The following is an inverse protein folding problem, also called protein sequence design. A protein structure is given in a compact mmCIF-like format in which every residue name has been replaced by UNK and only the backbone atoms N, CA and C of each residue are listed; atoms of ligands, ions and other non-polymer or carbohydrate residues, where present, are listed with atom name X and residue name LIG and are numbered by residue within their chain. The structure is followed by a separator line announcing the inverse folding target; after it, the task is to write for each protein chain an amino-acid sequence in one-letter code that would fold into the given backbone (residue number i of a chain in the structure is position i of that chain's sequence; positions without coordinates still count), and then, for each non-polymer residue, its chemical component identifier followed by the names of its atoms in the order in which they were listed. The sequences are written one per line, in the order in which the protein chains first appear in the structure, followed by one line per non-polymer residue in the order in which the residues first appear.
data_IF_059746267116
#
_entry.id   IF_059746267116
#
_cell.length_a   1.000
_cell.length_b   1.000
_cell.length_c   1.000
_cell.angle_alpha   90.00
_cell.angle_beta   90.00
_cell.angle_gamma   90.00
#
_symmetry.space_group_name_H-M   'P 1'
#
loop_
_entity.id
_entity.type
_entity.pdbx_description
1 polymer ?
#
# COMPACT_ATOMS: atom_id res chain seq x y z
N UNK A 1 -38.08 7.29 -1.67
CA UNK A 1 -38.33 5.76 -2.90
C UNK A 1 -36.69 5.35 -2.87
N UNK A 2 -36.22 4.08 -2.84
CA UNK A 2 -35.25 3.42 -2.83
C UNK A 2 -34.87 3.14 -4.15
N UNK A 3 -33.66 3.79 -4.89
CA UNK A 3 -33.74 3.35 -6.49
C UNK A 3 -32.68 2.11 -7.17
N UNK A 4 -33.28 1.46 -7.68
CA UNK A 4 -32.22 0.21 -8.74
C UNK A 4 -31.99 0.67 -9.93
N UNK A 5 -31.10 -0.28 -10.26
CA UNK A 5 -30.96 -0.29 -12.02
C UNK A 5 -31.62 -1.67 -12.53
N UNK A 6 -31.49 -1.75 -14.14
CA UNK A 6 -32.84 -3.19 -14.37
C UNK A 6 -31.50 -3.66 -15.31
N UNK A 7 -31.44 -4.70 -15.45
CA UNK A 7 -30.36 -5.76 -16.47
C UNK A 7 -30.43 -5.51 -17.76
N UNK A 8 -31.55 -5.04 -17.93
CA UNK A 8 -32.76 -5.20 -19.49
C UNK A 8 -33.38 -3.93 -19.74
N UNK A 9 -33.33 -2.76 -18.79
CA UNK A 9 -33.75 -1.80 -19.49
C UNK A 9 -32.84 -0.50 -18.88
N UNK A 10 -32.51 0.30 -19.54
CA UNK A 10 -31.63 1.66 -19.41
C UNK A 10 -32.29 2.42 -18.55
N UNK A 11 -31.97 3.08 -17.15
CA UNK A 11 -32.43 4.03 -16.41
C UNK A 11 -32.56 3.61 -15.06
N UNK A 12 -33.14 4.62 -14.20
CA UNK A 12 -32.89 4.48 -12.73
C UNK A 12 -34.36 3.92 -12.25
N UNK A 13 -34.68 3.15 -11.89
CA UNK A 13 -36.29 2.50 -11.53
C UNK A 13 -36.40 2.48 -9.65
N UNK A 14 -37.75 2.54 -9.52
CA UNK A 14 -37.77 2.69 -7.81
C UNK A 14 -37.89 1.06 -7.78
N UNK A 15 -37.97 0.92 -6.21
CA UNK A 15 -38.33 -0.25 -5.46
C UNK A 15 -39.74 -0.40 -4.94
N UNK A 16 -40.52 -0.94 -5.42
CA UNK A 16 -41.93 -1.21 -5.48
C UNK A 16 -41.72 -2.49 -4.74
N UNK A 17 -43.13 -2.20 -3.22
CA UNK A 17 -43.74 -3.18 -2.68
C UNK A 17 -42.26 -3.04 -1.46
N UNK A 18 -42.60 -3.91 -0.26
CA UNK A 18 -41.90 -4.19 1.05
C UNK A 18 -42.40 -5.12 2.03
N UNK A 19 -41.33 -5.64 2.93
CA UNK A 19 -42.05 -6.92 3.82
C UNK A 19 -42.74 -6.42 4.79
N UNK A 20 -43.64 -6.93 4.93
CA UNK A 20 -45.46 -6.51 5.68
C UNK A 20 -44.26 -6.52 7.09
N UNK A 21 -44.88 -5.31 8.15
CA UNK A 21 -44.58 -5.26 9.27
C UNK A 21 -42.91 -4.99 9.88
N UNK A 22 -42.59 -4.60 8.64
CA UNK A 22 -40.88 -4.37 8.84
C UNK A 22 -40.40 -2.87 8.54
N UNK A 23 -40.59 -2.49 9.37
CA UNK A 23 -40.73 -0.70 9.04
C UNK A 23 -39.41 -0.39 9.46
N UNK A 24 -38.22 0.62 9.17
CA UNK A 24 -37.45 1.13 9.31
C UNK A 24 -37.32 2.80 9.05
N UNK A 25 -37.70 3.56 10.10
CA UNK A 25 -37.97 4.68 10.04
C UNK A 25 -39.16 5.02 8.88
N UNK A 26 -40.15 4.44 8.74
CA UNK A 26 -41.64 4.54 8.39
C UNK A 26 -41.47 4.53 6.78
N UNK A 27 -41.00 3.52 6.52
CA UNK A 27 -40.14 2.99 5.55
C UNK A 27 -40.32 1.02 5.24
N UNK A 28 -41.07 0.44 4.98
CA UNK A 28 -40.57 -0.64 4.57
C UNK A 28 -39.40 -1.03 3.95
N UNK A 29 -38.75 -1.70 4.39
CA UNK A 29 -37.61 -3.07 3.41
C UNK A 29 -37.77 -3.75 2.09
N UNK A 30 -37.07 -3.35 1.42
CA UNK A 30 -37.49 -4.06 0.28
C UNK A 30 -36.99 -5.60 0.42
N UNK A 31 -37.54 -6.48 0.18
CA UNK A 31 -37.79 -7.92 0.28
C UNK A 31 -37.97 -9.04 -0.94
N UNK A 32 -37.38 -9.58 -0.63
CA UNK A 32 -37.23 -10.71 -1.97
C UNK A 32 -38.73 -11.44 -2.58
N UNK A 33 -39.35 -11.74 -1.42
CA UNK A 33 -40.83 -12.22 -2.15
C UNK A 33 -42.10 -10.71 -2.12
N UNK A 34 -41.71 -9.59 -1.88
CA UNK A 34 -42.76 -8.61 -1.51
C UNK A 34 -42.26 -7.46 -2.43
N UNK A 35 -41.11 -7.36 -3.01
CA UNK A 35 -40.74 -5.92 -3.67
C UNK A 35 -40.40 -6.22 -5.17
N UNK A 36 -40.27 -5.65 -5.88
CA UNK A 36 -40.14 -5.65 -7.29
C UNK A 36 -39.55 -4.29 -7.98
N UNK A 37 -38.56 -4.29 -9.00
CA UNK A 37 -38.25 -2.79 -9.38
C UNK A 37 -39.35 -2.64 -10.24
N UNK A 38 -39.83 -1.01 -10.46
CA UNK A 38 -40.49 -0.10 -11.11
C UNK A 38 -40.38 -0.19 -12.76
N UNK A 39 -39.50 -1.29 -12.96
CA UNK A 39 -38.64 -1.56 -14.61
C UNK A 39 -39.57 -2.42 -15.44
N UNK A 40 -40.05 -2.09 -16.70
CA UNK A 40 -40.92 -2.80 -17.75
C UNK A 40 -40.49 -3.75 -17.68
N UNK A 41 -39.63 -4.98 -17.13
CA UNK A 41 -39.71 -6.57 -16.90
C UNK A 41 -40.08 -6.76 -15.16
N UNK A 42 -40.37 -5.79 -14.29
CA UNK A 42 -40.75 -5.48 -12.93
C UNK A 42 -39.74 -6.64 -12.40
N UNK A 43 -38.57 -6.67 -12.23
CA UNK A 43 -37.66 -7.35 -12.12
C UNK A 43 -37.49 -7.52 -10.12
N UNK A 44 -37.62 -9.29 -10.02
CA UNK A 44 -37.45 -9.29 -8.44
C UNK A 44 -36.28 -9.19 -7.77
N UNK A 45 -35.71 -8.76 -6.72
CA UNK A 45 -34.86 -9.03 -5.95
C UNK A 45 -34.10 -9.81 -5.62
N UNK A 46 -32.76 -10.47 -5.13
CA UNK A 46 -31.99 -11.45 -4.92
C UNK A 46 -31.78 -10.74 -3.50
N UNK A 47 -31.57 -11.42 -2.57
CA UNK A 47 -31.54 -11.56 -0.84
C UNK A 47 -30.15 -10.79 -0.88
N UNK A 48 -29.82 -9.91 -0.36
CA UNK A 48 -28.48 -9.35 -0.02
C UNK A 48 -28.02 -9.60 1.78
N UNK A 49 -28.77 -10.12 2.11
CA UNK A 49 -28.97 -10.73 3.72
C UNK A 49 -29.08 -11.84 3.53
N UNK A 50 -27.85 -12.74 3.69
CA UNK A 50 -27.95 -14.44 3.60
C UNK A 50 -28.56 -15.60 4.39
N UNK A 51 -28.21 -14.69 5.70
CA UNK A 51 -27.98 -15.14 7.29
C UNK A 51 -29.68 -14.74 7.92
N UNK A 52 -30.64 -14.11 6.79
CA UNK A 52 -32.09 -13.35 7.41
C UNK A 52 -33.34 -14.71 6.37
N UNK A 53 -33.92 -14.43 6.88
CA UNK A 53 -35.66 -15.16 6.41
C UNK A 53 -36.25 -14.96 6.54
N UNK A 54 -37.26 -14.39 5.79
CA UNK A 54 -38.40 -14.08 5.94
C UNK A 54 -39.68 -15.03 5.34
N UNK A 55 -40.94 -15.20 5.93
CA UNK A 55 -41.99 -15.88 5.12
C UNK A 55 -43.26 -15.46 5.58
N UNK A 56 -44.13 -15.32 4.43
CA UNK A 56 -45.57 -14.78 4.10
C UNK A 56 -46.33 -15.81 5.22
N UNK A 57 -47.04 -15.92 5.77
CA UNK A 57 -48.42 -17.18 5.77
C UNK A 57 -49.49 -17.02 5.22
N UNK A 58 -49.53 -17.93 4.44
CA UNK A 58 -50.55 -18.36 3.74
C UNK A 58 -51.67 -19.05 4.88
N UNK A 59 -52.06 -18.88 5.74
CA UNK A 59 -53.10 -19.27 6.32
C UNK A 59 -53.76 -20.22 6.40
N UNK A 60 -53.54 -21.37 7.13
CA UNK A 60 -54.19 -22.50 6.81
C UNK A 60 -54.11 -23.77 7.92
N UNK A 61 -55.29 -23.93 8.89
CA UNK A 61 -54.58 -24.24 10.36
C UNK A 61 -54.34 -26.33 10.40
N UNK A 62 -53.73 -26.52 12.03
CA UNK A 62 -53.84 -27.72 12.38
C UNK A 62 -53.08 -28.75 11.79
N UNK A 63 -52.67 -29.69 12.59
CA UNK A 63 -51.91 -30.02 14.12
C UNK A 63 -50.91 -31.10 14.00
N UNK A 64 -49.82 -31.20 14.89
CA UNK A 64 -48.88 -32.01 15.18
C UNK A 64 -49.78 -33.14 15.36
N UNK A 65 -48.99 -34.70 15.15
CA UNK A 65 -48.85 -35.61 15.99
C UNK A 65 -47.76 -36.82 14.94
N UNK A 66 -47.23 -37.17 16.00
CA UNK A 66 -46.53 -38.41 15.73
C UNK A 66 -46.55 -39.56 14.37
N UNK A 67 -45.58 -40.04 14.14
CA UNK A 67 -45.10 -41.38 14.53
C UNK A 67 -44.07 -41.85 13.13
N UNK A 68 -43.32 -43.16 13.42
CA UNK A 68 -42.00 -43.74 12.88
C UNK A 68 -42.70 -44.45 11.49
N UNK A 69 -41.62 -44.48 10.91
CA UNK A 69 -41.37 -45.84 9.97
C UNK A 69 -42.17 -47.28 9.26
N UNK A 70 -42.15 -46.90 8.10
CA UNK A 70 -42.45 -48.41 7.05
C UNK A 70 -41.54 -48.36 5.73
N UNK A 71 -40.60 -49.29 5.46
CA UNK A 71 -40.77 -49.54 4.20
C UNK A 71 -41.47 -50.21 3.53
N UNK A 72 -41.62 -50.11 2.03
CA UNK A 72 -41.51 -50.82 0.97
C UNK A 72 -41.96 -50.14 -0.15
N UNK A 73 -40.81 -50.82 -1.23
CA UNK A 73 -40.71 -50.85 -2.68
C UNK A 73 -42.15 -50.48 -3.50
N UNK A 74 -41.31 -50.09 -4.95
CA UNK A 74 -41.79 -50.03 -6.24
C UNK A 74 -42.59 -50.04 -6.84
N UNK A 75 -42.56 -48.95 -7.91
CA UNK A 75 -42.53 -48.97 -9.51
C UNK A 75 -42.60 -48.03 -9.92
N UNK A 76 -41.82 -47.46 -11.07
CA UNK A 76 -42.15 -47.19 -12.01
C UNK A 76 -41.91 -45.72 -12.35
N UNK A 77 -41.11 -45.11 -13.17
CA UNK A 77 -41.41 -43.93 -14.39
C UNK A 77 -41.02 -42.70 -14.19
N UNK A 78 -39.78 -42.37 -14.58
CA UNK A 78 -38.71 -41.60 -15.53
C UNK A 78 -37.61 -41.17 -15.31
N UNK A 79 -36.57 -41.88 -15.90
CA UNK A 79 -35.09 -41.52 -15.71
C UNK A 79 -35.39 -40.26 -16.69
N UNK A 80 -35.51 -39.19 -16.07
CA UNK A 80 -35.00 -38.06 -16.55
C UNK A 80 -33.32 -37.78 -15.55
N UNK A 81 -32.57 -38.33 -16.51
CA UNK A 81 -30.93 -37.79 -16.78
C UNK A 81 -31.50 -36.33 -16.62
N UNK A 82 -31.32 -36.13 -14.97
CA UNK A 82 -30.16 -34.64 -14.83
C UNK A 82 -28.93 -34.95 -14.98
N UNK A 83 -28.31 -34.51 -16.38
CA UNK A 83 -27.16 -34.57 -15.89
C UNK A 83 -26.50 -33.71 -14.90
N UNK A 84 -25.82 -34.69 -14.14
CA UNK A 84 -25.33 -33.72 -13.07
C UNK A 84 -24.44 -33.10 -12.53
N UNK A 85 -25.03 -31.77 -13.18
CA UNK A 85 -24.17 -30.65 -13.89
C UNK A 85 -22.88 -30.41 -12.28
N UNK A 86 -21.91 -30.34 -13.10
CA UNK A 86 -20.47 -30.10 -11.90
C UNK A 86 -20.04 -29.59 -12.12
N UNK A 87 -20.01 -28.04 -11.21
CA UNK A 87 -18.98 -27.16 -10.68
C UNK A 87 -17.54 -27.83 -10.49
N UNK A 88 -16.26 -27.85 -11.48
CA UNK A 88 -14.62 -28.10 -10.57
C UNK A 88 -13.70 -27.54 -10.60
N UNK A 89 -13.60 -25.87 -9.79
CA UNK A 89 -13.12 -24.97 -10.15
C UNK A 89 -11.77 -24.72 -8.94
N UNK A 90 -11.26 -24.72 -9.61
CA UNK A 90 -9.77 -24.19 -9.22
C UNK A 90 -8.75 -22.84 -9.13
N UNK A 91 -8.30 -22.24 -8.15
CA UNK A 91 -7.58 -21.44 -8.49
C UNK A 91 -6.14 -21.15 -7.58
N UNK A 92 -5.08 -20.93 -8.32
CA UNK A 92 -3.46 -21.02 -7.60
C UNK A 92 -3.14 -19.96 -8.23
N UNK A 93 -2.21 -19.37 -7.29
CA UNK A 93 -1.02 -18.44 -7.95
C UNK A 93 0.07 -18.96 -8.96
N UNK A 94 0.12 -18.08 -10.07
CA UNK A 94 1.20 -18.62 -11.28
C UNK A 94 2.29 -17.65 -11.83
N UNK A 95 2.79 -17.41 -12.91
CA UNK A 95 3.66 -16.33 -13.48
C UNK A 95 4.34 -15.42 -12.43
N UNK A 96 3.98 -13.96 -12.08
CA UNK A 96 4.74 -13.23 -11.48
C UNK A 96 4.08 -13.09 -10.19
N UNK A 97 4.79 -13.04 -8.60
CA UNK A 97 4.32 -13.08 -7.63
C UNK A 97 4.93 -12.43 -6.79
N UNK A 98 5.66 -11.23 -7.39
CA UNK A 98 5.99 -10.36 -6.66
C UNK A 98 5.24 -8.73 -6.98
N UNK A 99 4.48 -8.30 -6.30
CA UNK A 99 4.14 -6.64 -6.89
C UNK A 99 4.72 -5.50 -6.40
N UNK A 100 5.44 -4.96 -7.82
CA UNK A 100 5.88 -3.53 -6.91
C UNK A 100 5.13 -2.55 -7.56
N UNK A 101 4.48 -1.65 -6.78
CA UNK A 101 4.08 -0.44 -6.49
C UNK A 101 4.43 0.57 -7.86
N UNK A 102 3.98 1.34 -8.76
CA UNK A 102 4.20 1.80 -9.83
C UNK A 102 5.06 1.42 -10.84
N UNK A 103 5.45 0.40 -10.68
CA UNK A 103 6.32 -0.46 -11.67
C UNK A 103 7.56 -0.11 -11.99
N UNK A 104 8.12 0.20 -10.84
CA UNK A 104 9.49 1.19 -10.09
C UNK A 104 10.63 0.58 -10.96
N UNK A 105 11.34 0.70 -11.92
CA UNK A 105 12.71 -0.43 -11.89
C UNK A 105 13.62 -0.40 -10.48
N UNK A 106 13.82 -2.00 -10.17
CA UNK A 106 15.26 -1.72 -10.05
C UNK A 106 16.33 -0.97 -9.63
N UNK A 107 17.31 -1.13 -9.22
CA UNK A 107 18.41 -0.22 -9.35
C UNK A 107 18.98 -0.59 -10.15
N UNK A 108 19.44 -1.82 -10.88
CA UNK A 108 20.05 -2.18 -11.64
C UNK A 108 19.39 -1.81 -13.06
N UNK A 109 18.37 -1.81 -13.14
CA UNK A 109 17.00 -1.59 -14.54
C UNK A 109 17.19 -0.13 -14.57
N UNK A 110 17.09 0.88 -13.63
CA UNK A 110 17.32 2.39 -13.37
C UNK A 110 19.13 2.93 -13.78
N UNK A 111 19.94 2.59 -13.83
CA UNK A 111 21.38 2.64 -13.81
C UNK A 111 21.59 2.38 -15.21
N UNK A 112 20.98 1.31 -15.97
CA UNK A 112 21.18 0.89 -17.08
C UNK A 112 20.16 1.11 -18.29
N UNK A 113 19.14 1.74 -17.92
CA UNK A 113 18.24 2.89 -18.95
C UNK A 113 17.50 1.59 -19.19
N UNK A 114 17.03 0.69 -19.29
CA UNK A 114 15.94 -0.64 -19.68
C UNK A 114 14.40 -0.07 -19.64
N UNK A 115 13.47 -1.07 -20.03
CA UNK A 115 12.02 -1.53 -20.07
C UNK A 115 12.58 -1.94 -18.23
N UNK A 116 11.68 -1.63 -17.57
CA UNK A 116 11.46 -2.49 -16.35
C UNK A 116 10.51 -3.86 -16.05
N UNK A 117 10.94 -4.72 -15.52
CA UNK A 117 10.18 -5.81 -15.66
C UNK A 117 9.32 -6.25 -14.25
N UNK A 118 9.68 -5.25 -13.70
CA UNK A 118 8.54 -4.90 -12.20
C UNK A 118 7.51 -4.91 -12.71
N UNK A 119 6.25 -5.07 -12.27
CA UNK A 119 4.70 -4.96 -12.67
C UNK A 119 4.34 -4.89 -10.86
N UNK A 120 2.90 -4.48 -10.94
CA UNK A 120 1.72 -4.42 -10.00
C UNK A 120 0.96 -5.51 -10.21
N UNK A 121 1.24 -6.27 -11.41
CA UNK A 121 0.28 -7.64 -11.78
C UNK A 121 0.62 -8.77 -10.67
N UNK A 122 0.06 -9.40 -10.39
CA UNK A 122 0.19 -10.77 -9.91
C UNK A 122 -0.87 -11.79 -10.53
N UNK A 123 0.25 -12.97 -11.23
CA UNK A 123 -0.70 -14.08 -11.75
C UNK A 123 -1.12 -15.43 -10.95
N UNK A 124 -2.20 -15.27 -11.55
CA UNK A 124 -2.90 -16.61 -11.42
C UNK A 124 -3.62 -17.52 -12.63
N UNK A 125 -3.99 -18.98 -12.45
CA UNK A 125 -4.34 -19.73 -13.40
C UNK A 125 -5.54 -20.01 -12.39
N UNK A 126 -6.64 -20.14 -12.75
CA UNK A 126 -8.20 -20.41 -12.76
C UNK A 126 -7.93 -22.10 -14.04
N UNK A 127 -8.36 -23.06 -12.76
CA UNK A 127 -8.38 -24.26 -13.89
C UNK A 127 -9.88 -24.69 -13.37
N UNK A 128 -11.03 -24.88 -14.87
CA UNK A 128 -11.93 -25.37 -14.86
C UNK A 128 -12.45 -27.00 -15.28
N UNK A 129 -12.72 -27.71 -14.17
CA UNK A 129 -12.85 -29.11 -14.81
C UNK A 129 -14.10 -29.41 -15.22
N UNK A 130 -14.90 -28.29 -14.82
CA UNK A 130 -16.68 -29.60 -14.09
C UNK A 130 -17.14 -28.74 -15.45
N UNK A 131 -18.48 -28.42 -15.66
CA UNK A 131 -19.21 -27.57 -16.41
C UNK A 131 -19.11 -26.08 -16.81
N UNK A 132 -19.72 -25.58 -17.72
CA UNK A 132 -19.89 -24.45 -17.72
C UNK A 132 -20.60 -23.90 -16.73
N UNK A 133 -19.89 -22.61 -16.11
CA UNK A 133 -20.83 -21.56 -15.65
C UNK A 133 -21.60 -20.91 -15.96
N UNK A 134 -22.44 -20.48 -15.86
CA UNK A 134 -23.76 -19.42 -16.28
C UNK A 134 -22.76 -17.78 -15.59
N UNK A 135 -22.48 -18.06 -14.63
CA UNK A 135 -22.00 -16.70 -13.43
C UNK A 135 -20.78 -16.76 -12.88
N UNK A 136 -19.86 -16.13 -13.11
CA UNK A 136 -18.66 -16.14 -11.98
C UNK A 136 -18.03 -14.70 -11.68
N UNK A 137 -17.98 -14.60 -10.31
CA UNK A 137 -17.00 -13.70 -10.15
C UNK A 137 -15.77 -14.29 -9.26
N UNK A 138 -14.88 -12.90 -9.22
CA UNK A 138 -13.29 -13.32 -8.10
C UNK A 138 -13.48 -11.72 -7.47
N UNK A 139 -13.24 -12.29 -6.32
CA UNK A 139 -12.95 -11.12 -5.26
C UNK A 139 -11.46 -11.49 -4.31
N UNK A 140 -11.02 -10.45 -3.83
CA UNK A 140 -9.83 -10.57 -2.79
C UNK A 140 -10.49 -9.27 -1.99
N UNK A 141 -9.87 -9.97 -0.67
CA UNK A 141 -10.75 -10.23 0.67
C UNK A 141 -9.28 -9.78 1.62
N UNK A 142 -9.71 -9.01 2.57
CA UNK A 142 -9.16 -9.04 4.20
C UNK A 142 -9.88 -9.12 4.97
N UNK A 143 -10.10 -10.48 5.29
CA UNK A 143 -11.25 -11.09 6.61
C UNK A 143 -12.35 -11.15 5.84
N UNK A 144 -13.49 -10.07 6.01
CA UNK A 144 -14.75 -9.79 5.37
C UNK A 144 -14.91 -8.80 5.17
N UNK A 145 -13.49 -7.80 4.51
CA UNK A 145 -13.83 -6.75 3.96
C UNK A 145 -13.49 -7.07 2.38
N UNK A 146 -14.36 -6.65 1.70
CA UNK A 146 -14.14 -6.97 -0.25
C UNK A 146 -13.52 -6.00 -0.37
N UNK A 147 -11.98 -5.63 -0.79
CA UNK A 147 -11.03 -5.16 -1.19
C UNK A 147 -11.66 -4.97 -2.98
N UNK A 148 -11.02 -5.86 -3.60
CA UNK A 148 -11.35 -5.86 -4.97
C UNK A 148 -12.55 -7.11 -5.60
N UNK A 149 -13.27 -6.75 -6.46
CA UNK A 149 -14.21 -7.24 -7.27
C UNK A 149 -14.29 -7.43 -8.34
N UNK A 150 -14.83 -8.43 -9.65
CA UNK A 150 -14.75 -8.46 -10.75
C UNK A 150 -16.02 -9.59 -10.87
N UNK A 151 -17.09 -8.73 -12.11
CA UNK A 151 -18.29 -9.98 -11.89
C UNK A 151 -18.12 -10.37 -13.37
N UNK A 152 -19.18 -11.23 -13.45
CA UNK A 152 -19.66 -11.38 -15.15
C UNK A 152 -18.44 -11.90 -16.30
N UNK A 153 -17.31 -12.55 -15.61
CA UNK A 153 -16.17 -12.97 -15.95
C UNK A 153 -16.21 -14.14 -16.60
N UNK A 154 -16.78 -13.96 -18.03
CA UNK A 154 -17.51 -15.13 -18.92
C UNK A 154 -16.12 -15.71 -19.48
N UNK A 155 -15.31 -15.55 -19.61
CA UNK A 155 -13.69 -15.66 -20.27
C UNK A 155 -13.22 -16.94 -19.26
N UNK A 156 -14.12 -17.63 -18.11
CA UNK A 156 -13.19 -18.21 -17.36
C UNK A 156 -14.31 -19.97 -17.36
N UNK A 157 -15.46 -19.58 -18.18
CA UNK A 157 -16.64 -20.42 -18.26
C UNK A 157 -16.65 -21.96 -18.22
N UNK A 158 -15.77 -22.01 -20.26
CA UNK A 158 -14.35 -23.10 -20.63
C UNK A 158 -13.95 -23.74 -20.21
N UNK A 159 -14.12 -25.26 -20.39
CA UNK A 159 -13.23 -26.10 -19.21
C UNK A 159 -12.08 -26.31 -19.92
N UNK A 160 -10.98 -25.76 -18.91
CA UNK A 160 -9.68 -25.57 -19.24
C UNK A 160 -8.75 -24.73 -17.78
N UNK A 161 -7.95 -24.39 -18.26
CA UNK A 161 -6.69 -23.55 -17.96
C UNK A 161 -6.57 -21.78 -18.14
N UNK A 162 -7.10 -20.83 -17.44
CA UNK A 162 -7.53 -19.57 -17.69
C UNK A 162 -6.44 -18.75 -16.54
N UNK A 163 -5.74 -17.66 -17.74
CA UNK A 163 -4.98 -16.70 -16.89
C UNK A 163 -5.89 -15.56 -16.25
N UNK A 164 -5.80 -15.29 -15.01
CA UNK A 164 -6.29 -14.28 -14.42
C UNK A 164 -4.87 -13.60 -13.66
N UNK A 165 -5.11 -12.02 -13.66
CA UNK A 165 -4.43 -11.25 -13.55
C UNK A 165 -5.28 -10.02 -12.22
N UNK A 166 -4.30 -9.71 -10.93
CA UNK A 166 -4.76 -8.99 -10.39
C UNK A 166 -3.83 -7.42 -9.87
N UNK A 167 -3.73 -6.73 -10.17
CA UNK A 167 -2.98 -5.48 -10.09
C UNK A 167 -3.03 -5.20 -8.66
N UNK A 168 -3.16 -6.01 -7.75
CA UNK A 168 -3.24 -5.22 -6.23
C UNK A 168 -4.57 -4.01 -5.66
N UNK A 169 -4.63 -3.03 -6.81
CA UNK A 169 -5.48 -1.79 -6.52
C UNK A 169 -7.35 -2.66 -6.20
N UNK A 170 -7.57 -2.06 -4.73
CA UNK A 170 -9.18 -2.12 -4.52
C UNK A 170 -9.71 -1.43 -5.70
N UNK A 171 -10.88 -1.61 -5.89
CA UNK A 171 -12.27 -1.18 -6.59
C UNK A 171 -11.70 0.50 -6.37
N UNK A 172 -11.51 0.92 -5.38
CA UNK A 172 -11.84 2.79 -5.30
C UNK A 172 -9.88 2.91 -6.18
N UNK A 173 -9.24 1.78 -6.55
CA UNK A 173 -8.42 2.65 -7.51
C UNK A 173 -7.21 2.67 -6.15
N UNK A 174 -7.24 2.03 -5.26
CA UNK A 174 -6.31 1.89 -4.27
C UNK A 174 -5.39 0.92 -4.20
N UNK A 175 -3.94 1.17 -3.85
CA UNK A 175 -3.00 -0.02 -3.55
C UNK A 175 -2.69 0.54 -2.33
N UNK A 176 -2.91 -0.72 -1.09
CA UNK A 176 -2.37 -0.42 -0.05
C UNK A 176 -1.09 -1.32 0.61
N UNK A 177 -0.21 -1.30 0.75
CA UNK A 177 0.39 -2.31 0.82
C UNK A 177 0.42 -2.88 2.56
N UNK A 178 -0.25 -2.07 3.31
CA UNK A 178 -0.69 -2.28 5.05
C UNK A 178 -1.76 -3.32 4.61
N UNK A 179 -2.76 -3.18 3.91
CA UNK A 179 -3.34 -4.38 3.39
C UNK A 179 -3.06 -5.56 2.36
N UNK A 180 -2.34 -5.40 1.93
CA UNK A 180 -1.77 -6.43 0.93
C UNK A 180 -0.77 -6.65 1.86
N UNK A 181 -0.12 -6.90 3.06
CA UNK A 181 0.74 -7.26 3.78
C UNK A 181 -0.34 -8.26 5.00
N UNK A 182 -1.66 -8.06 5.02
CA UNK A 182 -2.23 -9.01 5.93
C UNK A 182 -2.66 -10.27 5.76
N UNK A 183 -1.97 -11.29 7.12
CA UNK A 183 -2.45 -11.99 6.82
C UNK A 183 -3.74 -13.45 7.17
N UNK A 184 -4.97 -12.52 6.31
CA UNK A 184 -6.47 -12.32 6.30
C UNK A 184 -6.72 -12.27 4.80
N UNK A 185 -5.47 -11.84 4.11
CA UNK A 185 -6.12 -11.68 3.12
C UNK A 185 -6.00 -13.25 2.04
N UNK A 186 -7.04 -13.05 1.35
CA UNK A 186 -7.72 -13.95 0.63
C UNK A 186 -8.15 -13.72 -0.76
N UNK A 187 -8.08 -15.00 -1.71
CA UNK A 187 -9.07 -14.66 -3.31
C UNK A 187 -9.94 -15.68 -2.87
N UNK A 188 -11.26 -15.30 -3.81
CA UNK A 188 -12.83 -15.97 -3.62
C UNK A 188 -12.88 -16.07 -5.03
N UNK A 189 -13.24 -17.02 -5.52
CA UNK A 189 -13.87 -17.74 -6.95
C UNK A 189 -15.21 -17.87 -6.55
N UNK A 190 -16.32 -17.52 -7.00
CA UNK A 190 -17.92 -17.67 -6.58
C UNK A 190 -18.54 -17.98 -8.31
N UNK A 191 -18.70 -19.60 -8.69
CA UNK A 191 -19.37 -20.28 -9.94
C UNK A 191 -20.46 -20.42 -9.41
N UNK A 192 -21.06 -20.23 -10.61
CA UNK A 192 -22.83 -20.24 -10.70
C UNK A 192 -23.11 -21.19 -11.74
N UNK A 193 -24.23 -22.12 -11.66
CA UNK A 193 -24.78 -22.72 -12.80
C UNK A 193 -25.78 -23.43 -12.21
N UNK A 194 -27.25 -22.79 -13.07
CA UNK A 194 -28.61 -23.04 -12.08
C UNK A 194 -28.31 -22.77 -10.71
N UNK A 195 -29.24 -23.89 -10.21
CA UNK A 195 -29.35 -23.28 -8.47
C UNK A 195 -27.92 -24.02 -7.77
N UNK A 196 -27.15 -24.96 -8.53
CA UNK A 196 -25.55 -24.91 -8.28
C UNK A 196 -24.81 -23.42 -7.72
N UNK A 197 -24.30 -23.22 -6.43
CA UNK A 197 -23.02 -22.41 -6.30
C UNK A 197 -21.96 -23.35 -5.90
N UNK A 198 -21.07 -23.32 -6.12
CA UNK A 198 -19.55 -23.02 -5.27
C UNK A 198 -18.55 -21.93 -5.20
N UNK A 199 -17.92 -22.06 -3.67
CA UNK A 199 -17.28 -20.96 -3.44
C UNK A 199 -15.62 -21.44 -3.23
N UNK A 200 -15.03 -21.01 -3.70
CA UNK A 200 -13.16 -21.42 -4.14
C UNK A 200 -12.59 -20.38 -3.03
N UNK A 201 -11.99 -20.83 -2.03
CA UNK A 201 -11.14 -19.52 -1.33
C UNK A 201 -9.58 -20.08 -1.63
N UNK A 202 -8.95 -19.16 -1.85
CA UNK A 202 -7.47 -19.37 -1.56
C UNK A 202 -6.95 -18.14 -0.93
N UNK A 203 -6.29 -18.97 0.15
CA UNK A 203 -5.47 -17.79 1.25
C UNK A 203 -4.22 -16.82 0.88
N UNK A 204 -4.41 -15.86 0.48
CA UNK A 204 -2.88 -15.64 0.41
C UNK A 204 -1.63 -15.31 1.45
N UNK A 205 -0.96 -16.47 1.05
CA UNK A 205 0.65 -16.23 2.05
C UNK A 205 1.37 -14.78 1.64
N UNK A 206 1.60 -14.11 2.53
CA UNK A 206 2.03 -12.66 1.95
C UNK A 206 3.22 -12.56 2.83
N UNK A 207 4.41 -11.47 2.40
CA UNK A 207 5.26 -11.05 2.94
C UNK A 207 5.82 -9.74 2.21
N UNK A 208 6.73 -8.92 3.24
CA UNK A 208 7.47 -8.09 2.52
C UNK A 208 8.80 -8.72 1.76
N UNK A 209 8.70 -8.19 0.66
CA UNK A 209 9.59 -8.57 -0.60
C UNK A 209 11.20 -8.40 0.12
N UNK A 210 11.46 -6.78 0.20
CA UNK A 210 12.63 -6.30 0.18
C UNK A 210 12.43 -5.62 1.75
N UNK A 211 11.43 -4.48 1.98
CA UNK A 211 11.38 -3.98 3.76
C UNK A 211 10.28 -3.73 4.16
N UNK A 212 9.79 -4.57 5.59
CA UNK A 212 9.39 -4.19 6.32
C UNK A 212 8.47 -2.90 7.10
N UNK A 213 9.87 -2.00 7.04
CA UNK A 213 9.59 -0.63 7.66
C UNK A 213 9.05 0.44 6.87
N UNK A 214 9.20 -0.06 5.58
CA UNK A 214 7.95 0.73 4.71
C UNK A 214 6.99 0.30 4.31
N UNK A 215 6.04 1.10 4.32
CA UNK A 215 4.79 1.04 3.41
C UNK A 215 4.02 2.00 2.67
N UNK A 216 3.50 2.03 1.45
CA UNK A 216 3.03 2.85 0.70
C UNK A 216 1.61 2.63 0.39
N UNK A 217 0.84 3.72 0.26
CA UNK A 217 -0.71 3.39 -0.63
C UNK A 217 -0.47 4.46 -1.86
N UNK A 218 -0.96 3.95 -2.75
CA UNK A 218 -0.93 4.73 -4.02
C UNK A 218 -2.61 4.64 -4.00
N UNK A 219 -3.02 6.51 -4.85
CA UNK A 219 -4.11 6.39 -5.31
C UNK A 219 -4.03 6.58 -6.80
N UNK A 220 -4.39 6.02 -7.60
CA UNK A 220 -4.25 6.28 -9.36
C UNK A 220 -4.98 7.08 -9.98
N UNK A 221 -6.29 7.62 -9.33
CA UNK A 221 -6.93 8.61 -9.62
C UNK A 221 -6.52 9.97 -9.12
N UNK A 222 -6.14 9.95 -7.85
CA UNK A 222 -5.49 11.12 -7.45
C UNK A 222 -4.21 11.30 -7.95
N UNK A 223 -3.69 10.55 -8.64
CA UNK A 223 -1.95 10.26 -8.26
C UNK A 223 -1.04 11.20 -7.51
N UNK A 224 -0.93 10.56 -6.12
CA UNK A 224 -0.75 10.83 -4.78
C UNK A 224 -0.18 9.13 -4.78
N UNK A 225 0.98 9.23 -3.83
CA UNK A 225 1.69 8.13 -2.75
C UNK A 225 1.93 8.77 -1.45
N UNK A 226 0.99 8.17 -0.32
CA UNK A 226 1.62 8.49 0.79
C UNK A 226 2.27 7.16 1.18
N UNK A 227 3.60 7.58 1.43
CA UNK A 227 4.59 7.14 2.00
C UNK A 227 4.56 6.60 3.84
N UNK A 228 4.10 5.65 4.22
CA UNK A 228 4.60 5.40 5.57
C UNK A 228 6.15 4.91 5.96
N UNK A 229 7.37 5.90 6.39
CA UNK A 229 8.22 5.28 6.81
C UNK A 229 8.72 5.26 8.07
N UNK A 230 8.42 4.18 8.89
CA UNK A 230 9.28 3.47 10.12
C UNK A 230 10.57 3.65 10.66
N UNK A 231 10.89 4.91 10.97
CA UNK A 231 12.47 5.14 11.59
C UNK A 231 12.55 4.69 13.25
N UNK A 232 13.60 4.15 13.61
CA UNK A 232 14.13 3.91 14.83
C UNK A 232 15.00 4.93 15.14
N UNK A 233 15.14 5.40 16.55
CA UNK A 233 16.14 6.53 17.26
C UNK A 233 15.88 6.12 18.75
N UNK A 234 16.80 6.44 19.11
CA UNK A 234 17.71 6.07 20.71
C UNK A 234 18.08 7.36 21.34
N UNK A 235 17.91 7.73 22.36
CA UNK A 235 18.37 8.50 23.34
C UNK A 235 19.76 8.32 23.48
N UNK A 236 20.89 9.09 22.56
CA UNK A 236 22.36 8.74 22.81
C UNK A 236 23.08 10.14 23.26
N UNK A 237 22.67 10.61 24.22
CA UNK A 237 22.53 11.50 25.47
C UNK A 237 23.34 12.91 24.67
N UNK A 238 24.27 13.48 25.70
CA UNK A 238 24.59 14.81 25.38
C UNK A 238 26.37 14.40 25.16
N UNK A 239 26.79 15.19 24.88
CA UNK A 239 27.71 15.44 24.34
C UNK A 239 28.68 16.44 24.66
N UNK A 240 29.99 16.74 25.24
CA UNK A 240 30.48 17.72 25.73
C UNK A 240 29.64 19.02 26.74
N UNK A 241 29.88 20.13 27.06
CA UNK A 241 29.29 21.07 27.84
C UNK A 241 30.04 22.07 26.95
N UNK A 242 29.18 23.48 27.52
CA UNK A 242 29.24 24.78 27.56
C UNK A 242 28.59 25.99 28.18
N UNK A 243 28.99 26.59 29.00
CA UNK A 243 28.10 27.26 29.95
C UNK A 243 27.23 28.64 29.45
N UNK A 244 27.23 28.66 28.06
CA UNK A 244 25.76 29.52 27.65
C UNK A 244 24.75 29.11 26.52
N UNK A 245 25.06 27.30 26.96
CA UNK A 245 24.06 27.04 25.94
C UNK A 245 23.54 25.69 26.60
N UNK A 246 21.93 25.65 26.60
CA UNK A 246 21.29 24.30 27.21
C UNK A 246 21.78 22.73 25.98
N UNK A 247 21.38 21.75 26.07
CA UNK A 247 21.63 20.46 25.25
C UNK A 247 19.77 20.29 24.65
N UNK A 248 19.96 20.01 23.42
CA UNK A 248 18.19 20.01 23.08
C UNK A 248 17.96 18.17 23.71
N UNK A 249 16.76 18.32 24.25
CA UNK A 249 16.27 17.60 24.80
C UNK A 249 15.96 16.29 23.36
N UNK A 250 16.10 14.84 24.05
CA UNK A 250 16.28 13.75 23.38
C UNK A 250 14.56 14.06 22.39
N UNK A 251 13.23 14.33 22.76
CA UNK A 251 11.98 14.18 22.42
C UNK A 251 12.03 15.45 21.12
N UNK A 252 13.22 16.39 21.48
CA UNK A 252 12.89 17.95 20.25
C UNK A 252 14.00 17.27 19.26
N UNK A 253 15.26 16.60 19.81
CA UNK A 253 15.67 15.61 18.61
C UNK A 253 15.00 14.74 17.74
N UNK A 254 14.15 14.18 18.48
CA UNK A 254 13.15 13.12 17.61
C UNK A 254 12.04 14.01 16.44
N UNK A 255 11.92 15.15 17.52
CA UNK A 255 10.44 15.97 16.43
C UNK A 255 11.06 16.08 15.40
N UNK A 256 12.75 17.02 15.42
CA UNK A 256 13.57 17.49 14.48
C UNK A 256 14.05 16.50 13.13
N UNK A 257 13.87 15.42 13.48
CA UNK A 257 14.58 13.80 12.76
C UNK A 257 13.29 14.30 12.02
N UNK A 258 12.27 13.54 12.42
CA UNK A 258 10.97 13.47 11.72
C UNK A 258 10.86 14.78 11.30
N UNK A 259 10.91 15.57 11.16
CA UNK A 259 10.15 17.08 10.63
C UNK A 259 11.55 17.14 9.20
N UNK A 260 12.50 16.66 9.34
CA UNK A 260 13.82 16.71 8.47
C UNK A 260 13.13 16.00 7.65
N UNK A 261 13.18 14.56 7.60
CA UNK A 261 12.89 13.06 6.94
C UNK A 261 11.68 13.57 6.03
N UNK A 262 10.64 14.30 6.63
CA UNK A 262 8.98 14.56 6.02
C UNK A 262 9.20 15.78 5.01
N UNK A 263 10.32 16.78 4.94
CA UNK A 263 10.58 17.84 4.20
C UNK A 263 11.24 17.70 3.16
N UNK A 264 12.24 16.95 3.42
CA UNK A 264 13.21 16.66 2.44
C UNK A 264 13.09 15.06 1.49
N UNK A 265 12.35 14.15 1.78
CA UNK A 265 11.95 13.36 1.14
C UNK A 265 10.62 13.36 0.07
N UNK A 266 9.44 14.32 1.09
CA UNK A 266 8.58 14.95 0.14
C UNK A 266 8.59 15.34 -1.13
N UNK A 267 8.05 14.76 -1.88
CA UNK A 267 8.09 15.14 -3.39
C UNK A 267 6.48 15.57 -4.51
N UNK A 268 6.05 16.69 -3.39
CA UNK A 268 4.54 16.90 -4.04
C UNK A 268 3.81 18.32 -4.16
N UNK A 269 5.14 18.83 -4.88
CA UNK A 269 5.00 20.32 -5.44
C UNK A 269 4.67 21.13 -4.16
N UNK A 270 4.55 20.87 -3.23
CA UNK A 270 4.37 21.55 -1.85
C UNK A 270 5.34 23.56 -2.03
N UNK A 271 6.71 22.90 -2.05
CA UNK A 271 7.66 23.62 -2.12
C UNK A 271 7.45 24.79 -3.00
N UNK A 272 7.74 25.74 -2.87
CA UNK A 272 7.81 26.94 -4.38
C UNK A 272 9.33 27.05 -4.54
N UNK A 273 9.55 27.73 -5.93
CA UNK A 273 10.71 27.77 -6.67
C UNK A 273 11.11 26.54 -7.45
N UNK A 274 9.93 25.62 -7.58
CA UNK A 274 10.54 24.30 -8.51
C UNK A 274 11.32 23.03 -7.79
N UNK A 275 10.84 23.16 -6.55
CA UNK A 275 11.41 22.57 -5.59
C UNK A 275 10.85 21.02 -4.74
N UNK A 276 11.00 19.93 -4.86
CA UNK A 276 10.09 18.67 -4.63
C UNK A 276 9.43 18.98 -5.34
N UNK A 277 9.46 18.71 -6.51
CA UNK A 277 8.41 18.66 -7.50
C UNK A 277 7.94 16.91 -7.64
N UNK A 278 6.60 16.56 -8.42
CA UNK A 278 6.28 15.27 -8.41
C UNK A 278 7.52 13.89 -9.26
N UNK A 279 7.36 12.93 -8.62
CA UNK A 279 7.87 11.95 -9.30
C UNK A 279 7.36 11.81 -10.62
N UNK A 280 8.68 11.03 -11.25
CA UNK A 280 7.83 10.61 -12.82
C UNK A 280 8.16 9.11 -13.02
N UNK A 281 6.92 8.54 -12.96
CA UNK A 281 7.58 7.04 -13.40
C UNK A 281 6.99 6.50 -14.45
N UNK A 282 6.87 5.47 -15.34
CA UNK A 282 6.71 4.55 -16.63
C UNK A 282 4.96 4.92 -16.57
N UNK A 283 4.13 5.04 -15.61
CA UNK A 283 2.86 4.71 -15.32
C UNK A 283 1.91 6.30 -15.40
N UNK A 284 3.16 7.17 -14.65
CA UNK A 284 2.48 8.49 -14.71
C UNK A 284 3.32 9.57 -13.82
N UNK A 285 3.03 10.49 -14.06
CA UNK A 285 3.54 11.66 -12.68
C UNK A 285 2.57 11.72 -11.15
N UNK A 286 3.52 11.78 -10.18
CA UNK A 286 3.06 11.08 -8.88
C UNK A 286 3.11 11.98 -7.61
N UNK A 287 2.52 12.81 -7.23
CA UNK A 287 2.69 13.36 -5.76
C UNK A 287 2.82 12.41 -4.54
N UNK A 288 3.83 12.73 -3.97
CA UNK A 288 4.98 11.51 -2.83
C UNK A 288 4.75 12.83 -1.79
N UNK A 289 3.96 11.82 -0.44
CA UNK A 289 3.72 12.56 0.81
C UNK A 289 4.83 11.34 1.35
N UNK A 290 5.88 11.99 2.49
CA UNK A 290 6.29 10.92 3.06
C UNK A 290 6.31 11.49 4.80
N UNK A 291 5.49 10.24 5.48
CA UNK A 291 5.37 10.70 6.81
C UNK A 291 6.43 9.30 7.64
N UNK A 292 6.85 10.00 8.60
CA UNK A 292 8.15 9.20 9.34
C UNK A 292 7.07 8.82 10.82
N UNK A 293 7.39 7.87 11.01
CA UNK A 293 6.35 7.40 12.65
C UNK A 293 8.35 6.57 13.20
N UNK A 294 7.70 7.06 14.41
CA UNK A 294 9.30 6.97 15.35
C UNK A 294 8.79 5.74 15.93
N UNK A 295 10.08 5.31 15.81
CA UNK A 295 10.00 3.37 17.32
C UNK A 295 8.96 2.87 16.75
N UNK A 296 7.94 2.52 15.80
CA UNK A 296 7.63 1.63 15.45
C UNK A 296 7.41 0.48 14.84
N UNK A 297 7.17 -0.68 15.45
CA UNK A 297 7.35 -2.40 14.87
C UNK A 297 7.17 -2.58 13.40
N UNK A 298 7.31 -2.87 12.79
CA UNK A 298 8.73 -3.08 12.33
C UNK A 298 9.56 -1.43 12.02
N UNK A 299 10.45 -1.40 12.10
CA UNK A 299 11.39 -0.14 12.04
C UNK A 299 12.52 -0.49 11.45
N UNK A 300 12.98 0.64 10.93
CA UNK A 300 14.77 0.49 10.00
C UNK A 300 15.81 0.15 11.70
N UNK A 301 16.99 -0.06 11.23
CA UNK A 301 18.08 -0.13 12.09
C UNK A 301 18.20 1.41 12.92
N UNK A 302 18.27 1.56 14.39
CA UNK A 302 17.95 2.50 15.35
C UNK A 302 19.28 3.13 14.98
N UNK A 303 19.35 4.99 14.79
CA UNK A 303 19.95 5.36 15.05
C UNK A 303 20.17 6.17 16.72
N UNK A 304 21.73 6.70 17.15
CA UNK A 304 21.14 7.26 18.69
C UNK A 304 21.51 8.74 18.21
N UNK A 305 20.50 9.48 19.00
CA UNK A 305 20.76 10.73 18.83
C UNK A 305 21.32 11.80 19.82
N UNK A 306 22.12 12.08 19.39
CA UNK A 306 23.29 12.74 20.36
C UNK A 306 22.87 14.71 20.88
N UNK A 307 22.74 14.76 21.24
CA UNK A 307 23.14 16.66 21.60
C UNK A 307 24.20 16.95 21.85
N UNK A 308 25.09 17.75 20.51
CA UNK A 308 26.53 17.75 21.10
C UNK A 308 26.64 19.59 21.58
N UNK A 309 27.08 19.52 22.47
CA UNK A 309 27.73 21.24 22.99
C UNK A 309 29.03 21.04 22.52
N UNK A 310 29.89 20.25 22.29
CA UNK A 310 31.12 20.47 22.01
C UNK A 310 31.25 21.71 20.73
N UNK A 311 32.49 22.30 20.64
CA UNK A 311 32.96 23.29 20.00
C UNK A 311 32.87 22.71 19.05
N UNK A 312 33.87 21.38 18.43
CA UNK A 312 34.17 21.00 17.64
C UNK A 312 33.17 19.97 17.07
N UNK A 313 33.22 20.36 15.64
CA UNK A 313 32.20 19.45 14.62
C UNK A 313 32.62 17.92 15.01
N UNK A 314 31.18 17.27 15.11
CA UNK A 314 30.94 15.58 14.91
C UNK A 314 30.31 14.97 13.83
N UNK A 315 30.56 14.20 13.14
CA UNK A 315 30.09 13.26 12.01
C UNK A 315 29.08 12.88 12.32
N UNK A 316 28.10 13.10 11.65
CA UNK A 316 26.63 11.57 11.81
C UNK A 316 27.53 10.64 10.64
N UNK A 317 27.06 9.23 11.13
CA UNK A 317 27.32 7.99 10.68
C UNK A 317 26.16 7.05 10.64
N UNK A 318 26.03 6.68 9.35
CA UNK A 318 25.08 5.62 9.07
C UNK A 318 25.57 3.69 9.10
N UNK A 319 27.26 3.95 9.28
CA UNK A 319 27.27 2.48 8.92
C UNK A 319 26.88 1.37 9.97
N UNK A 320 26.24 0.34 9.92
CA UNK A 320 25.97 -0.40 10.51
C UNK A 320 26.65 -0.40 11.89
N UNK A 321 25.98 -1.04 12.94
CA UNK A 321 26.19 -0.64 14.45
C UNK A 321 26.81 0.38 15.10
N UNK A 322 26.99 1.52 14.20
CA UNK A 322 27.71 3.08 14.90
C UNK A 322 26.47 3.56 14.58
N UNK A 323 25.85 3.75 13.99
CA UNK A 323 24.54 4.91 13.87
C UNK A 323 24.11 5.74 14.89
N UNK A 324 25.10 7.12 14.46
CA UNK A 324 24.39 8.40 14.84
C UNK A 324 24.29 9.61 14.16
N UNK A 325 23.70 10.40 14.94
CA UNK A 325 23.05 11.58 14.22
C UNK A 325 23.60 12.83 15.15
N UNK A 326 24.06 13.70 15.43
CA UNK A 326 24.60 15.12 16.45
C UNK A 326 24.02 15.91 15.88
N UNK A 327 23.32 16.43 16.80
CA UNK A 327 23.09 18.06 16.69
C UNK A 327 24.21 19.04 17.19
N UNK A 328 25.13 19.49 16.36
CA UNK A 328 26.56 20.38 16.78
C UNK A 328 26.14 21.53 17.39
N UNK A 329 25.69 21.96 18.22
CA UNK A 329 25.18 23.08 18.46
C UNK A 329 26.32 23.91 19.09
N UNK A 330 27.18 23.44 19.86
CA UNK A 330 28.56 23.90 20.33
C UNK A 330 29.21 24.67 18.81
N UNK A 331 29.31 23.54 18.32
CA UNK A 331 29.87 23.80 16.79
C UNK A 331 29.80 24.86 15.82
N UNK A 332 28.13 25.12 15.71
CA UNK A 332 27.47 26.25 15.20
C UNK A 332 27.46 27.22 16.13
N UNK A 333 27.82 27.31 17.00
CA UNK A 333 27.86 28.61 18.39
C UNK A 333 29.28 29.23 18.38
N UNK A 334 30.22 28.47 18.30
CA UNK A 334 31.81 28.77 18.51
C UNK A 334 31.54 30.04 17.14
N UNK A 335 31.35 29.43 16.05
CA UNK A 335 31.58 30.53 14.87
C UNK A 335 30.55 31.69 14.70
N UNK A 336 29.16 31.84 15.48
CA UNK A 336 28.39 32.76 15.12
C UNK A 336 28.61 32.95 15.89
N UNK A 337 28.70 32.74 17.99
CA UNK A 337 28.39 33.29 18.89
C UNK A 337 27.24 34.26 19.39
N UNK A 338 26.28 34.02 18.75
CA UNK A 338 24.69 34.12 18.89
C UNK A 338 23.85 32.69 19.30
N UNK A 339 22.98 33.07 20.24
CA UNK A 339 22.21 31.87 20.57
C UNK A 339 21.30 31.29 19.82
N UNK A 340 20.81 32.21 19.10
CA UNK A 340 19.38 31.95 18.59
C UNK A 340 19.72 31.63 17.48
N UNK A 341 21.05 32.72 16.36
CA UNK A 341 20.80 32.22 15.29
C UNK A 341 21.48 30.74 15.19
N UNK A 342 22.84 30.32 16.01
CA UNK A 342 23.65 29.22 16.10
C UNK A 342 22.07 28.12 16.11
N UNK A 343 21.20 28.53 17.02
CA UNK A 343 20.01 26.92 17.06
C UNK A 343 19.41 26.96 15.97
N UNK A 344 19.23 28.38 14.91
CA UNK A 344 18.56 27.77 14.09
C UNK A 344 19.27 27.44 12.87
N UNK A 345 21.12 27.70 12.47
CA UNK A 345 21.91 26.90 12.02
C UNK A 345 21.98 25.54 12.21
N UNK A 346 22.16 25.21 13.77
CA UNK A 346 22.14 23.89 14.40
C UNK A 346 21.17 22.79 13.58
N UNK A 347 19.38 23.42 14.18
CA UNK A 347 18.37 23.09 13.70
C UNK A 347 18.56 22.64 12.39
N UNK A 348 18.63 23.16 10.94
CA UNK A 348 18.93 23.32 9.69
C UNK A 348 19.86 22.39 9.81
N UNK A 349 20.57 22.52 9.31
CA UNK A 349 21.83 21.60 10.17
C UNK A 349 21.26 20.06 9.92
N UNK A 350 20.84 20.03 11.63
CA UNK A 350 20.45 18.84 11.90
C UNK A 350 19.13 18.01 10.98
N UNK A 351 18.17 18.59 11.15
CA UNK A 351 17.33 18.13 10.32
C UNK A 351 17.79 17.54 8.33
N UNK A 352 18.56 18.19 8.18
CA UNK A 352 19.23 18.18 6.94
C UNK A 352 20.09 16.70 7.07
N UNK A 353 21.07 16.69 8.17
CA UNK A 353 21.66 15.53 8.55
C UNK A 353 20.87 13.93 9.26
N UNK A 354 19.59 14.55 9.74
CA UNK A 354 18.77 13.58 9.74
C UNK A 354 18.32 12.44 8.67
N UNK A 355 17.63 13.93 7.60
CA UNK A 355 16.87 12.85 6.65
C UNK A 355 18.45 12.20 5.46
N UNK A 356 19.42 12.49 5.35
CA UNK A 356 20.67 12.38 4.47
C UNK A 356 20.81 10.82 5.25
N UNK A 357 20.86 11.05 6.60
CA UNK A 357 21.61 9.81 7.09
C UNK A 357 20.60 8.49 7.31
N UNK A 358 18.95 8.62 6.93
CA UNK A 358 18.27 7.71 6.77
C UNK A 358 18.30 7.43 5.56
N UNK A 359 18.69 8.69 4.55
CA UNK A 359 18.36 8.19 3.33
C UNK A 359 19.86 6.73 2.81
N UNK A 360 20.64 7.06 3.69
CA UNK A 360 21.67 5.84 3.24
C UNK A 360 20.95 4.55 3.50
N UNK A 361 20.15 4.28 4.30
CA UNK A 361 19.47 3.11 4.26
C UNK A 361 18.46 2.51 3.76
N UNK A 362 17.51 3.41 2.71
CA UNK A 362 17.38 3.37 1.68
C UNK A 362 18.11 2.92 0.60
N UNK A 363 19.12 3.76 0.56
CA UNK A 363 20.15 3.49 -1.16
C UNK A 363 20.95 2.55 -0.81
N UNK A 364 21.18 1.94 0.57
CA UNK A 364 21.80 0.55 1.12
C UNK A 364 20.78 -0.51 0.54
N UNK A 365 19.71 -0.41 0.62
CA UNK A 365 18.87 -1.43 0.36
C UNK A 365 18.35 -1.64 -1.10
N UNK A 366 18.03 -0.47 -1.90
CA UNK A 366 17.66 -0.54 -3.53
C UNK A 366 18.92 -0.35 -3.85
N UNK A 367 20.33 -0.12 -4.09
CA UNK A 367 21.35 0.22 -4.89
C UNK A 367 22.12 -0.95 -3.81
N UNK A 368 21.81 -2.23 -3.37
CA UNK A 368 22.94 -2.88 -3.35
C UNK A 368 23.61 -3.88 -3.66
N UNK A 369 25.35 -4.49 -3.34
CA UNK A 369 25.68 -4.76 -4.77
C UNK A 369 26.31 -3.73 -5.83
N UNK A 370 25.93 -2.01 -5.68
CA UNK A 370 26.12 -1.26 -6.70
C UNK A 370 27.96 -0.99 -6.69
N UNK A 371 28.48 -0.81 -7.69
CA UNK A 371 30.11 -0.66 -7.47
C UNK A 371 30.96 0.51 -8.53
N UNK A 372 31.22 1.71 -7.91
CA UNK A 372 31.43 2.18 -6.87
C UNK A 372 30.17 2.06 -6.20
N UNK A 373 30.25 1.72 -4.39
CA UNK A 373 28.82 1.56 -3.94
C UNK A 373 28.16 3.39 -3.57
N UNK A 374 26.71 3.10 -4.40
CA UNK A 374 26.27 4.11 -4.44
C UNK A 374 25.53 5.25 -3.37
N UNK A 375 25.08 4.51 -2.64
CA UNK A 375 24.98 5.31 -1.33
C UNK A 375 26.51 5.77 -0.41
N UNK A 376 27.37 4.78 -0.51
CA UNK A 376 28.86 5.89 0.78
C UNK A 376 29.63 6.12 -0.27
N UNK A 377 29.17 6.52 -1.50
CA UNK A 377 30.21 7.52 -2.38
C UNK A 377 29.11 8.62 -2.69
N UNK A 378 28.10 8.84 -2.45
CA UNK A 378 26.80 9.92 -2.31
C UNK A 378 27.02 10.37 -3.49
N UNK A 379 26.39 9.31 -4.41
CA UNK A 379 26.34 9.23 -6.04
C UNK A 379 27.42 9.79 -6.26
N UNK A 380 28.31 8.80 -6.31
CA UNK A 380 29.73 9.22 -6.99
C UNK A 380 30.10 10.42 -6.76
N UNK A 381 29.94 11.55 -5.81
CA UNK A 381 29.83 12.99 -4.96
C UNK A 381 31.45 13.25 -4.40
N UNK A 382 31.42 11.84 -3.68
CA UNK A 382 32.34 11.61 -2.51
C UNK A 382 33.24 9.87 -3.02
N UNK A 383 34.56 9.92 -2.54
CA UNK A 383 35.19 9.04 -2.13
C UNK A 383 34.22 8.13 -1.06
N UNK A 384 34.49 6.74 -0.77
CA UNK A 384 33.66 5.92 0.34
C UNK A 384 34.40 6.46 1.74
N UNK A 385 35.61 6.73 1.40
CA UNK A 385 36.16 7.85 2.87
C UNK A 385 35.25 8.68 3.40
N UNK A 386 33.93 9.19 2.54
CA UNK A 386 33.30 10.45 2.84
C UNK A 386 34.32 11.59 2.06
N UNK A 387 34.92 11.84 1.67
CA UNK A 387 36.00 13.13 1.01
C UNK A 387 35.35 13.53 0.02
N UNK A 388 34.67 14.67 0.10
CA UNK A 388 34.42 15.08 -1.51
C UNK A 388 35.45 14.95 -2.38
N UNK A 389 34.62 14.34 -4.08
CA UNK A 389 35.41 14.53 -4.90
C UNK A 389 35.61 15.97 -5.26
N UNK A 390 36.82 16.46 -5.77
CA UNK A 390 37.01 18.25 -6.10
C UNK A 390 36.45 18.25 -7.44
N UNK A 391 35.52 19.51 -7.49
CA UNK A 391 35.04 19.79 -8.67
C UNK A 391 33.35 20.14 -8.64
N UNK A 392 32.95 18.89 -7.42
CA UNK A 392 31.49 18.61 -7.00
C UNK A 392 31.13 19.94 -6.12
N UNK A 393 30.01 20.29 -6.78
CA UNK A 393 29.70 22.23 -6.68
C UNK A 393 27.91 22.00 -6.86
N UNK A 394 27.49 21.84 -5.44
CA UNK A 394 25.52 22.12 -5.67
C UNK A 394 25.39 23.15 -6.76
N UNK A 395 24.39 22.78 -6.96
CA UNK A 395 23.74 23.76 -8.87
C UNK A 395 23.51 24.58 -8.16
N UNK A 396 23.87 26.11 -8.69
CA UNK A 396 23.68 27.11 -8.71
C UNK A 396 21.98 27.64 -8.25
N UNK A 397 20.89 26.77 -9.24
CA UNK A 397 19.39 27.26 -9.39
C UNK A 397 18.79 25.68 -8.94
N UNK A 398 17.69 25.38 -8.43
CA UNK A 398 16.82 24.35 -8.51
C UNK A 398 17.32 23.56 -7.68
N UNK A 399 16.88 22.52 -7.51
CA UNK A 399 17.19 21.17 -6.47
C UNK A 399 18.63 20.82 -6.03
N UNK A 400 18.52 20.52 -4.89
CA UNK A 400 20.17 20.36 -4.32
C UNK A 400 19.41 18.53 -4.04
N UNK A 401 20.08 17.91 -4.20
CA UNK A 401 20.05 15.86 -3.80
C UNK A 401 20.54 16.27 -2.76
N UNK A 402 19.63 15.73 -1.72
CA UNK A 402 19.87 15.31 -0.11
C UNK A 402 21.34 14.50 -0.04
N UNK A 403 21.55 13.82 -1.18
CA UNK A 403 22.38 12.06 -0.49
C UNK A 403 23.65 13.06 -0.89
N UNK A 404 24.02 14.04 -1.68
CA UNK A 404 25.02 14.50 -2.70
C UNK A 404 26.24 15.51 -1.94
N UNK A 405 27.69 15.07 -1.85
CA UNK A 405 28.26 16.40 -1.16
C UNK A 405 28.55 17.46 -2.11
N UNK A 406 29.15 18.70 -1.91
CA UNK A 406 29.64 19.38 -2.70
C UNK A 406 29.87 20.47 -1.92
N UNK A 407 30.33 21.87 -2.44
CA UNK A 407 30.99 22.68 -1.96
C UNK A 407 29.17 23.47 -1.28
N UNK A 408 29.12 23.51 -0.43
CA UNK A 408 27.84 24.27 0.59
C UNK A 408 27.60 25.71 -0.37
N UNK A 409 26.11 25.97 0.15
CA UNK A 409 25.27 27.25 -0.23
C UNK A 409 24.44 27.84 0.51
N UNK A 410 24.96 29.27 0.86
CA UNK A 410 23.80 29.81 1.65
C UNK A 410 22.40 29.16 2.00
N UNK A 411 21.56 28.90 0.59
CA UNK A 411 20.46 28.49 0.43
C UNK A 411 19.99 26.93 0.68
N UNK A 412 21.18 26.26 0.76
CA UNK A 412 21.27 24.91 0.48
C UNK A 412 19.58 24.38 1.36
N UNK A 413 19.54 24.65 2.43
CA UNK A 413 18.27 23.97 3.44
C UNK A 413 16.90 24.45 2.87
N UNK A 414 16.52 25.10 1.84
CA UNK A 414 15.59 25.10 1.24
C UNK A 414 15.21 24.68 0.23
N UNK A 415 16.25 24.26 -0.45
CA UNK A 415 16.85 23.65 -1.69
C UNK A 415 16.68 21.79 -2.28
N UNK A 416 17.73 21.59 -0.78
CA UNK A 416 17.68 20.00 -0.40
C UNK A 416 16.54 19.04 -0.55
N UNK A 417 16.13 18.17 -1.17
CA UNK A 417 15.02 17.75 -2.01
C UNK A 417 16.16 16.36 -1.75
N UNK A 418 15.72 14.94 -1.61
CA UNK A 418 15.80 13.66 -1.99
C UNK A 418 15.23 13.66 -3.45
N UNK A 419 16.31 13.14 -4.20
CA UNK A 419 15.90 12.79 -5.62
C UNK A 419 15.17 11.53 -5.97
N UNK A 420 14.65 12.17 -7.17
CA UNK A 420 13.13 11.40 -8.01
C UNK A 420 13.40 9.84 -7.48
N UNK A 421 14.52 9.52 -7.93
CA UNK A 421 14.91 8.55 -8.20
C UNK A 421 15.58 7.29 -6.76
N UNK A 422 15.86 8.71 -5.84
CA UNK A 422 15.85 8.02 -4.71
C UNK A 422 14.39 8.15 -4.04
N UNK A 423 13.77 8.43 -4.51
CA UNK A 423 12.29 8.77 -3.65
C UNK A 423 11.11 7.43 -4.30
N UNK A 424 12.01 7.12 -5.61
CA UNK A 424 10.92 5.83 -6.31
C UNK A 424 11.75 4.49 -5.51
N UNK A 425 12.78 4.77 -5.20
CA UNK A 425 13.71 3.89 -4.47
C UNK A 425 13.11 3.53 -3.06
N UNK A 426 12.78 4.31 -2.32
CA UNK A 426 11.99 4.05 -1.28
C UNK A 426 10.82 3.38 -1.38
N UNK A 427 10.15 3.76 -2.53
CA UNK A 427 8.44 2.97 -2.72
C UNK A 427 8.73 1.76 -3.57
N UNK A 428 9.79 1.56 -3.82
CA UNK A 428 10.16 0.08 -4.40
C UNK A 428 10.50 -1.01 -2.95
N UNK A 429 10.73 -0.76 -2.13
CA UNK A 429 11.53 -1.23 -1.17
C UNK A 429 10.05 -1.88 -0.35
N UNK A 430 8.95 -1.18 -0.67
CA UNK A 430 7.35 -1.58 -0.18
C UNK A 430 7.04 -2.46 -0.95
N UNK A 431 7.40 -3.54 -2.12
CA UNK A 431 7.14 -4.77 -2.75
C UNK A 431 6.57 -5.64 -1.89
N UNK A 432 5.98 -6.67 -2.23
CA UNK A 432 5.00 -7.58 -1.79
C UNK A 432 5.22 -8.47 -2.73
N UNK A 433 5.50 -10.13 -2.10
CA UNK A 433 6.06 -11.17 -2.38
C UNK A 433 4.67 -12.14 -2.04
N UNK A 434 3.98 -12.95 -2.79
CA UNK A 434 2.96 -14.07 -2.50
C UNK A 434 3.41 -14.66 -2.72
N UNK A 435 3.69 -16.41 -2.00
CA UNK A 435 3.80 -17.53 -1.89
C UNK A 435 2.50 -18.33 -1.93
N UNK A 436 3.13 -19.63 -2.61
CA UNK A 436 1.88 -20.51 -2.80
C UNK A 436 1.13 -21.62 -0.98
#
# INVERSE_FOLDING_TARGET
MDRVTCGRYPGMFIIVGGVPETDIHGRLMAGTLDSQSSCPCKARFIASMMDDTYETDDGGSEAEQHAQSAKKDLTSGSDSSSDDVKLDYRIKLSGNKILTPLNIPDYKEMISGGSTKNTEKIDFTITNKGDEAEGLSLEVLDGNEVIYSEQQTGKYFDKGEHAWQWDGYSNQGILDTTKLKSKSLLVRLIALCGDMMIKVDYPLHNSPEEQKWVDVKVDRKQKTVDIIWRLAVSDGGIKGSNPKLSPVPYNDLVNLTKNGVEFYWSRNGSRGGGIGENIVTAIGVFKVNVKAEINITPSMRTFSLISSLDPDFQASVSLSGFEKIYYNYGDSYKDIQDELQALLDANNRYKWDSAHEMGHKVLDEYGEGSSPDYSWTHKGTSTLMQKTIPGNVMPAQGEIDVMKYGKYRPDMYTRLVAADEDVQGLIWLSRIKFDD
#
